data_IF_919769519659
#
_entry.id   IF_919769519659
#
_cell.length_a   1.000
_cell.length_b   1.000
_cell.length_c   1.000
_cell.angle_alpha   90.00
_cell.angle_beta   90.00
_cell.angle_gamma   90.00
#
_symmetry.space_group_name_H-M   'P 1'
#
loop_
_entity.id
_entity.type
_entity.pdbx_description
1 polymer ?
#
# COMPACT_ATOMS: atom_id res chain seq x y z
N UNK A 1 -8.33 1.08 5.77
CA UNK A 1 -8.42 -0.13 4.80
C UNK A 1 -8.07 -1.27 6.11
N UNK A 2 -9.52 -2.17 5.99
CA UNK A 2 -9.18 -3.27 6.77
C UNK A 2 -8.06 -4.63 6.28
N UNK A 3 -7.29 -4.67 6.26
CA UNK A 3 -6.11 -6.08 6.11
C UNK A 3 -6.72 -7.00 7.11
N UNK A 4 -6.90 -8.24 6.34
CA UNK A 4 -7.20 -9.62 7.42
C UNK A 4 -5.76 -10.35 6.85
N UNK A 5 -4.47 -10.34 8.02
CA UNK A 5 -3.72 -11.12 7.80
C UNK A 5 -4.16 -12.52 8.19
N UNK A 6 -3.48 -13.57 7.32
CA UNK A 6 -3.86 -15.19 7.92
C UNK A 6 -2.36 -15.61 7.81
N UNK A 7 -2.16 -16.01 9.58
CA UNK A 7 -0.50 -16.63 9.63
C UNK A 7 -0.73 -17.93 9.32
N UNK A 8 0.27 -18.49 8.05
CA UNK A 8 -0.01 -19.43 7.79
C UNK A 8 0.60 -20.55 8.65
N UNK A 9 0.72 -21.90 9.24
CA UNK A 9 2.18 -22.76 10.06
C UNK A 9 2.85 -23.32 9.03
N UNK A 10 4.00 -23.15 8.90
CA UNK A 10 4.79 -23.76 7.89
C UNK A 10 5.11 -25.49 7.64
N UNK A 11 4.45 -26.24 8.60
CA UNK A 11 3.89 -27.60 8.78
C UNK A 11 2.68 -28.08 7.95
N UNK A 12 1.83 -27.34 7.86
CA UNK A 12 0.90 -27.71 7.92
C UNK A 12 0.81 -27.75 5.37
N UNK A 13 0.61 -28.95 4.82
CA UNK A 13 0.93 -29.13 3.76
C UNK A 13 -0.44 -29.28 3.88
N UNK A 14 -1.43 -28.12 3.06
CA UNK A 14 -2.97 -27.90 2.73
C UNK A 14 -3.24 -28.89 1.40
N UNK A 15 -2.42 -29.68 0.72
CA UNK A 15 -2.73 -30.44 -0.69
C UNK A 15 -3.16 -31.78 0.45
N UNK A 16 -2.45 -31.87 1.85
CA UNK A 16 -2.83 -33.45 1.80
C UNK A 16 -3.98 -33.58 2.81
N UNK A 17 -4.99 -32.29 3.61
CA UNK A 17 -5.94 -32.56 4.03
C UNK A 17 -7.35 -31.60 3.29
N UNK A 18 -8.05 -32.83 2.78
CA UNK A 18 -9.47 -33.11 1.92
C UNK A 18 -10.21 -31.88 2.56
N UNK A 19 -10.41 -31.71 4.22
CA UNK A 19 -11.17 -31.32 4.67
C UNK A 19 -11.08 -29.66 5.56
N UNK A 20 -10.17 -28.92 4.68
CA UNK A 20 -10.23 -27.44 4.83
C UNK A 20 -10.89 -27.02 3.23
N UNK A 21 -12.01 -25.66 3.32
CA UNK A 21 -12.48 -24.62 2.87
C UNK A 21 -11.11 -24.31 1.81
N UNK A 22 -10.05 -24.08 1.80
CA UNK A 22 -8.93 -24.24 0.86
C UNK A 22 -9.55 -23.27 0.14
N UNK A 23 -10.44 -23.38 -1.03
CA UNK A 23 -11.07 -22.35 -2.37
C UNK A 23 -12.00 -21.46 -1.19
N UNK A 24 -12.44 -21.81 -0.56
CA UNK A 24 -13.08 -20.43 0.75
C UNK A 24 -12.55 -19.14 1.13
N UNK A 25 -10.99 -19.88 1.41
CA UNK A 25 -9.54 -18.64 1.70
C UNK A 25 -9.51 -18.22 0.49
N UNK A 26 -8.93 -19.20 -0.49
CA UNK A 26 -8.20 -17.94 -1.47
C UNK A 26 -8.88 -17.80 -2.50
N UNK A 27 -10.19 -18.17 -2.67
CA UNK A 27 -11.31 -16.63 -3.24
C UNK A 27 -11.23 -15.77 -2.24
N UNK A 28 -11.11 -15.36 -1.12
CA UNK A 28 -11.15 -14.34 -0.26
C UNK A 28 -9.87 -13.48 -0.41
N UNK A 29 -8.66 -13.85 -0.95
CA UNK A 29 -7.37 -13.49 -0.58
C UNK A 29 -6.89 -12.81 -1.63
N UNK A 30 -6.61 -11.55 -1.78
CA UNK A 30 -6.17 -11.07 -2.98
C UNK A 30 -4.94 -11.32 -3.05
N UNK A 31 -4.21 -11.04 -2.22
CA UNK A 31 -2.63 -11.55 -2.65
C UNK A 31 -1.77 -12.64 -1.26
N UNK A 32 -1.25 -13.25 -2.29
CA UNK A 32 -0.42 -14.23 -1.48
C UNK A 32 1.04 -13.90 -0.91
N UNK A 33 1.26 -13.47 0.11
CA UNK A 33 2.88 -13.37 0.43
C UNK A 33 3.39 -14.88 1.37
N UNK A 34 4.89 -15.59 0.36
CA UNK A 34 5.35 -16.17 0.80
C UNK A 34 6.79 -15.67 0.93
N UNK A 35 7.20 -16.91 2.83
CA UNK A 35 8.50 -15.96 3.18
C UNK A 35 9.14 -17.25 2.78
N UNK A 36 10.73 -17.10 2.22
CA UNK A 36 11.43 -17.62 1.97
C UNK A 36 12.84 -17.46 2.87
N UNK A 37 13.08 -18.03 4.08
CA UNK A 37 14.75 -17.50 4.41
C UNK A 37 15.95 -17.42 4.16
N UNK A 38 16.31 -16.60 3.66
CA UNK A 38 17.79 -16.55 2.67
C UNK A 38 19.08 -17.34 3.79
N UNK A 39 19.10 -17.18 4.99
CA UNK A 39 20.33 -17.91 5.98
C UNK A 39 19.99 -19.69 5.89
N UNK A 40 19.10 -20.00 6.06
CA UNK A 40 18.28 -21.78 5.86
C UNK A 40 18.25 -22.32 4.30
N UNK A 41 17.96 -23.44 4.49
CA UNK A 41 17.96 -24.06 3.14
C UNK A 41 16.73 -24.40 2.52
N UNK A 42 16.67 -23.46 1.69
CA UNK A 42 15.40 -22.95 1.36
C UNK A 42 14.44 -23.97 -0.34
N UNK A 43 15.49 -25.12 -0.12
CA UNK A 43 15.63 -26.21 -1.61
C UNK A 43 13.78 -26.98 -1.14
N UNK A 44 13.37 -27.36 0.08
CA UNK A 44 11.93 -27.52 0.30
C UNK A 44 10.75 -26.59 0.59
N UNK A 45 11.41 -25.11 1.10
CA UNK A 45 10.96 -24.09 0.62
C UNK A 45 10.37 -23.27 -0.90
N UNK A 46 11.02 -23.73 -1.47
CA UNK A 46 10.65 -23.72 -3.03
C UNK A 46 9.95 -24.68 -3.49
N UNK A 47 9.81 -26.05 -3.20
CA UNK A 47 9.30 -26.51 -4.02
C UNK A 47 7.99 -27.03 -3.39
N UNK A 48 7.46 -26.43 -1.93
CA UNK A 48 6.48 -26.40 -1.44
C UNK A 48 5.71 -24.98 -2.41
N UNK A 49 6.01 -24.09 -2.49
CA UNK A 49 5.83 -22.50 -3.18
C UNK A 49 5.56 -23.34 -4.71
N UNK A 50 6.88 -24.44 -5.56
CA UNK A 50 5.85 -24.20 -6.16
C UNK A 50 4.66 -25.11 -6.77
N UNK A 51 4.58 -26.23 -5.70
CA UNK A 51 3.17 -27.06 -5.33
C UNK A 51 1.90 -26.42 -5.20
N UNK A 52 2.06 -24.95 -4.50
CA UNK A 52 1.42 -24.54 -3.94
C UNK A 52 0.78 -23.22 -5.35
N UNK A 53 1.69 -22.62 -6.33
CA UNK A 53 1.41 -21.86 -7.40
C UNK A 53 0.86 -22.92 -8.37
N UNK A 54 1.34 -24.30 -8.66
CA UNK A 54 1.01 -24.99 -9.65
C UNK A 54 -0.55 -25.56 -9.38
N UNK A 55 -0.93 -25.50 -7.65
CA UNK A 55 -2.67 -26.10 -7.21
C UNK A 55 -3.17 -25.08 -7.77
N UNK A 56 -2.75 -23.13 -7.67
CA UNK A 56 -3.28 -22.33 -7.95
C UNK A 56 -3.33 -21.83 -9.09
N UNK A 57 -2.49 -21.77 -9.74
CA UNK A 57 -2.31 -21.93 -11.26
C UNK A 57 -3.74 -22.76 -12.20
N UNK A 58 -3.70 -24.02 -11.97
CA UNK A 58 -4.46 -25.17 -12.65
C UNK A 58 -6.26 -24.73 -11.76
N UNK A 59 -6.17 -24.07 -10.99
CA UNK A 59 -7.34 -23.61 -10.18
C UNK A 59 -8.21 -23.01 -10.47
N UNK A 60 -7.18 -21.64 -11.26
CA UNK A 60 -7.72 -20.29 -11.25
C UNK A 60 -7.42 -20.25 -13.15
N UNK A 61 -6.71 -20.71 -13.75
CA UNK A 61 -7.06 -20.84 -14.81
C UNK A 61 -7.72 -20.98 -15.72
N UNK A 62 -8.23 -20.36 -16.02
CA UNK A 62 -9.58 -20.08 -17.33
C UNK A 62 -9.04 -19.86 -18.00
N UNK A 63 -9.50 -20.33 -19.54
CA UNK A 63 -9.48 -20.45 -20.98
C UNK A 63 -10.15 -19.54 -21.50
N UNK A 64 -11.16 -18.76 -20.95
CA UNK A 64 -12.25 -17.97 -21.32
C UNK A 64 -12.16 -16.67 -21.75
N UNK A 65 -10.82 -16.49 -20.80
CA UNK A 65 -10.31 -14.91 -21.11
C UNK A 65 -9.03 -14.51 -21.91
N UNK A 66 -8.88 -14.15 -23.15
CA UNK A 66 -7.12 -14.53 -23.56
C UNK A 66 -6.64 -13.06 -23.53
N UNK A 67 -7.85 -12.07 -22.58
CA UNK A 67 -6.41 -11.13 -22.60
C UNK A 67 -6.11 -10.77 -20.89
N UNK A 68 -6.72 -11.58 -20.10
CA UNK A 68 -6.34 -11.83 -18.41
C UNK A 68 -6.54 -12.86 -18.49
N UNK A 69 -5.50 -14.15 -18.44
CA UNK A 69 -5.60 -15.31 -18.20
C UNK A 69 -5.68 -15.92 -16.61
N UNK A 70 -5.56 -14.63 -16.19
CA UNK A 70 -5.38 -14.71 -14.70
C UNK A 70 -6.43 -13.66 -13.39
N UNK A 71 -7.39 -13.38 -14.03
CA UNK A 71 -8.33 -12.67 -13.84
C UNK A 71 -9.26 -13.34 -12.25
N UNK A 72 -8.62 -12.96 -11.36
CA UNK A 72 -9.37 -13.80 -9.99
C UNK A 72 -8.18 -14.34 -9.14
N UNK A 73 -7.24 -14.58 -9.99
CA UNK A 73 -5.98 -15.44 -8.93
C UNK A 73 -4.88 -14.70 -7.91
N UNK A 74 -4.85 -14.84 -7.28
CA UNK A 74 -4.39 -13.81 -6.18
C UNK A 74 -2.95 -13.67 -6.68
N UNK A 75 -2.47 -12.38 -6.40
CA UNK A 75 -0.91 -11.80 -6.79
C UNK A 75 -0.05 -12.64 -5.66
N UNK A 76 1.10 -13.73 -6.41
CA UNK A 76 2.03 -14.23 -6.15
C UNK A 76 3.14 -13.79 -5.71
N UNK A 77 3.38 -13.21 -4.31
CA UNK A 77 4.52 -12.15 -4.18
C UNK A 77 5.86 -13.13 -2.90
N UNK A 78 7.12 -13.18 -3.23
CA UNK A 78 7.88 -14.04 -3.01
C UNK A 78 8.47 -12.89 -1.68
N UNK A 79 8.87 -13.09 -0.60
CA UNK A 79 10.08 -12.52 0.46
C UNK A 79 10.90 -13.33 0.32
N UNK A 80 12.37 -13.10 0.01
CA UNK A 80 13.42 -13.47 -0.18
C UNK A 80 13.92 -12.73 0.97
N UNK A 81 13.90 -13.33 2.52
CA UNK A 81 14.21 -12.62 4.14
C UNK A 81 15.44 -13.10 4.73
N UNK A 82 15.41 -12.05 5.71
CA UNK A 82 16.51 -11.95 6.80
C UNK A 82 17.96 -12.17 5.82
N UNK A 83 17.85 -10.79 4.57
CA UNK A 83 19.18 -10.72 4.17
C UNK A 83 19.85 -9.88 4.13
N UNK A 84 19.99 -9.51 5.36
CA UNK A 84 20.93 -8.49 6.86
C UNK A 84 22.44 -8.96 6.97
N UNK A 85 22.25 -10.97 6.76
CA UNK A 85 23.20 -11.62 7.61
C UNK A 85 23.96 -11.62 6.36
N UNK A 86 23.76 -11.75 5.35
CA UNK A 86 24.30 -12.22 3.63
C UNK A 86 25.43 -10.82 3.24
N UNK A 87 27.05 -10.90 2.54
CA UNK A 87 27.25 -10.06 1.78
C UNK A 87 26.40 -9.32 0.78
N UNK A 88 26.35 -8.22 0.00
CA UNK A 88 25.61 -7.92 -1.03
C UNK A 88 25.85 -8.55 -2.36
N UNK A 89 27.26 -9.23 -2.57
CA UNK A 89 27.23 -10.23 -3.46
C UNK A 89 26.59 -11.92 -3.48
N UNK A 90 26.69 -12.21 -2.25
CA UNK A 90 25.72 -13.45 -1.80
C UNK A 90 24.44 -13.32 -1.86
N UNK A 91 23.64 -11.95 -1.34
CA UNK A 91 22.53 -11.60 -1.62
C UNK A 91 22.21 -11.65 -3.13
N UNK A 92 23.16 -10.98 -4.31
CA UNK A 92 22.61 -11.01 -5.47
C UNK A 92 22.12 -12.13 -5.51
N UNK A 93 23.14 -13.38 -5.67
CA UNK A 93 23.44 -14.60 -6.13
C UNK A 93 22.36 -15.43 -5.59
N UNK A 94 22.29 -15.41 -4.32
CA UNK A 94 21.09 -16.30 -4.13
C UNK A 94 19.47 -15.59 -4.22
N UNK A 95 19.32 -14.19 -4.30
CA UNK A 95 17.70 -13.94 -5.27
C UNK A 95 18.18 -14.13 -6.10
N UNK A 96 19.36 -14.57 -7.40
CA UNK A 96 19.06 -14.72 -8.74
C UNK A 96 18.95 -16.13 -8.86
N UNK A 97 19.57 -16.82 -7.95
CA UNK A 97 19.39 -18.60 -7.95
C UNK A 97 17.69 -18.91 -7.70
N UNK A 98 17.43 -18.48 -6.08
CA UNK A 98 15.62 -18.64 -5.69
C UNK A 98 14.68 -18.34 -7.28
N UNK A 99 14.93 -17.16 -7.63
CA UNK A 99 14.44 -16.59 -8.61
C UNK A 99 13.91 -17.45 -9.84
N UNK A 100 15.33 -17.45 -10.27
CA UNK A 100 15.55 -19.15 -11.43
C UNK A 100 14.64 -20.01 -11.27
N UNK A 101 14.87 -20.64 -10.24
CA UNK A 101 14.61 -22.05 -9.64
C UNK A 101 12.74 -21.57 -9.67
N UNK A 102 12.59 -21.23 -9.08
CA UNK A 102 11.08 -20.66 -9.16
C UNK A 102 10.66 -20.40 -10.14
N UNK A 103 11.09 -19.58 -11.54
CA UNK A 103 10.42 -19.52 -12.62
C UNK A 103 10.79 -20.81 -13.66
N UNK A 104 11.91 -20.97 -13.65
CA UNK A 104 12.19 -22.07 -14.50
C UNK A 104 11.16 -23.55 -13.99
N UNK A 105 11.09 -23.95 -13.04
CA UNK A 105 9.63 -25.04 -11.99
C UNK A 105 8.56 -24.88 -12.72
N UNK A 106 8.06 -23.49 -12.77
CA UNK A 106 6.98 -22.73 -13.31
C UNK A 106 6.53 -22.74 -14.80
N UNK A 107 7.77 -22.53 -15.56
CA UNK A 107 8.00 -22.54 -17.14
C UNK A 107 8.13 -24.12 -17.39
N UNK A 108 8.48 -24.93 -16.85
CA UNK A 108 8.76 -26.33 -16.86
C UNK A 108 6.94 -27.09 -17.11
N UNK A 109 5.90 -26.77 -16.37
CA UNK A 109 5.07 -26.86 -15.89
C UNK A 109 3.46 -25.90 -16.64
N UNK A 110 4.64 -25.47 -17.59
CA UNK A 110 3.60 -24.63 -18.83
C UNK A 110 3.04 -23.03 -18.42
N UNK A 111 3.11 -22.92 -17.73
CA UNK A 111 2.39 -21.69 -16.90
C UNK A 111 4.09 -20.38 -17.51
N UNK A 112 4.15 -20.02 -18.42
CA UNK A 112 5.24 -19.14 -19.16
C UNK A 112 5.03 -17.46 -18.63
N UNK A 113 3.63 -17.28 -17.95
CA UNK A 113 3.25 -15.90 -17.77
C UNK A 113 3.15 -15.58 -16.32
N UNK A 114 3.18 -16.66 -15.67
CA UNK A 114 2.59 -16.60 -13.92
C UNK A 114 2.88 -15.33 -13.27
N UNK A 115 2.08 -14.22 -12.81
CA UNK A 115 2.26 -13.20 -12.58
C UNK A 115 3.35 -13.16 -11.14
N UNK A 116 4.77 -13.56 -10.98
CA UNK A 116 5.21 -13.87 -9.86
C UNK A 116 6.34 -12.76 -9.57
N UNK A 117 6.30 -11.75 -8.22
CA UNK A 117 7.25 -11.22 -8.05
C UNK A 117 8.00 -11.48 -7.07
N UNK A 118 9.38 -10.73 -6.89
CA UNK A 118 10.57 -11.01 -5.72
C UNK A 118 10.14 -10.12 -5.30
N UNK A 119 10.69 -10.44 -3.56
CA UNK A 119 11.54 -9.26 -3.08
C UNK A 119 12.65 -9.35 -1.65
N UNK A 120 13.24 -8.66 -1.86
CA UNK A 120 14.42 -9.04 -0.68
C UNK A 120 14.51 -8.10 0.19
N UNK A 121 14.22 -8.87 1.84
CA UNK A 121 13.47 -7.98 2.35
C UNK A 121 14.50 -8.28 3.78
N UNK A 122 14.77 -7.43 5.03
CA UNK A 122 14.76 -7.22 6.13
C UNK A 122 14.08 -6.77 7.05
N UNK A 123 13.79 -7.53 8.45
CA UNK A 123 13.38 -6.46 9.66
C UNK A 123 14.07 -5.42 9.96
N UNK A 124 15.46 -5.64 9.61
CA UNK A 124 16.33 -4.32 10.22
C UNK A 124 16.52 -2.94 9.22
N UNK A 125 15.57 -3.29 7.96
CA UNK A 125 15.72 -2.04 7.23
C UNK A 125 14.54 -1.66 6.79
N UNK A 126 14.54 -0.53 5.96
CA UNK A 126 12.99 -0.42 5.24
C UNK A 126 12.10 -1.00 4.33
N UNK A 127 13.02 -1.73 3.75
CA UNK A 127 12.79 -2.59 2.45
C UNK A 127 12.11 -3.50 2.65
N UNK A 128 10.96 -4.13 3.94
CA UNK A 128 10.52 -4.96 4.24
C UNK A 128 8.94 -3.89 4.11
N UNK A 129 8.79 -3.13 4.60
CA UNK A 129 7.48 -1.85 4.61
C UNK A 129 8.10 -1.37 3.24
N UNK A 130 8.57 -1.81 2.11
CA UNK A 130 8.60 -1.29 0.49
C UNK A 130 7.65 -2.27 -0.06
N UNK A 131 8.78 -3.53 0.30
CA UNK A 131 7.80 -5.03 -0.22
C UNK A 131 6.33 -4.71 -0.14
N UNK A 132 5.98 -4.75 1.16
CA UNK A 132 4.81 -4.30 1.42
C UNK A 132 3.82 -3.22 0.83
N UNK A 133 4.83 -2.28 0.87
CA UNK A 133 3.92 -1.01 -0.28
C UNK A 133 3.68 -1.39 -1.66
N UNK A 134 4.12 -2.12 -2.08
CA UNK A 134 4.09 -2.89 -3.38
C UNK A 134 3.10 -3.75 -3.09
N UNK A 135 3.21 -4.48 -2.17
CA UNK A 135 2.14 -5.33 -2.32
C UNK A 135 0.39 -4.97 -2.47
N UNK A 136 0.35 -3.91 -1.80
CA UNK A 136 -0.47 -3.12 -1.02
C UNK A 136 -1.27 -2.40 -2.37
N UNK A 137 -0.07 -1.83 -3.45
CA UNK A 137 -0.48 -0.98 -4.34
C UNK A 137 -1.32 -1.65 -4.95
N UNK A 138 -0.57 -3.28 -5.49
CA UNK A 138 -1.41 -4.45 -6.43
C UNK A 138 -3.20 -4.70 -5.83
N UNK A 139 -3.24 -4.87 -4.16
CA UNK A 139 -4.51 -4.74 -4.27
C UNK A 139 -5.46 -3.84 -3.82
N UNK A 140 -4.96 -2.69 -4.33
CA UNK A 140 -5.69 -1.25 -4.31
C UNK A 140 -6.21 -0.97 -6.13
N UNK A 141 -7.55 -1.56 -6.34
CA UNK A 141 -7.96 -1.35 -7.64
C UNK A 141 -7.92 0.03 -7.80
N UNK A 142 -8.01 1.15 -7.44
CA UNK A 142 -7.98 2.46 -7.73
C UNK A 142 -6.73 3.00 -7.80
N UNK A 143 -5.77 2.68 -8.03
CA UNK A 143 -4.21 2.90 -8.23
C UNK A 143 -3.97 3.90 -9.25
N UNK A 144 -4.15 3.48 -10.27
CA UNK A 144 -4.21 4.27 -11.53
C UNK A 144 -4.82 5.79 -11.55
N UNK A 145 -5.84 6.19 -10.34
CA UNK A 145 -6.35 7.27 -10.13
C UNK A 145 -5.88 7.73 -9.17
N UNK A 146 -5.10 7.28 -8.27
CA UNK A 146 -4.08 8.02 -7.22
C UNK A 146 -3.04 8.39 -7.82
N UNK A 147 -2.54 7.49 -8.43
CA UNK A 147 -0.93 7.75 -9.46
C UNK A 147 -1.25 9.27 -10.71
N UNK A 148 -2.62 8.99 -11.27
CA UNK A 148 -2.73 10.12 -11.67
C UNK A 148 -3.22 11.53 -10.93
N UNK A 149 -3.43 11.15 -9.84
CA UNK A 149 -3.54 12.68 -8.93
C UNK A 149 -2.07 13.09 -8.71
N UNK A 150 -1.04 11.83 -8.29
CA UNK A 150 -0.29 12.35 -7.76
C UNK A 150 1.22 12.68 -8.92
N UNK A 151 0.69 12.13 -10.31
CA UNK A 151 1.51 12.57 -11.13
C UNK A 151 1.38 14.23 -11.43
N UNK A 152 0.08 14.24 -11.17
CA UNK A 152 -0.74 15.76 -11.51
C UNK A 152 0.05 17.02 -10.43
N UNK A 153 -0.20 16.35 -9.56
CA UNK A 153 0.69 16.98 -8.71
C UNK A 153 2.10 17.36 -8.84
N UNK A 154 3.01 16.56 -9.10
CA UNK A 154 4.55 16.90 -9.08
C UNK A 154 4.83 17.42 -10.22
N UNK A 155 3.80 17.16 -11.66
CA UNK A 155 4.34 18.09 -12.50
C UNK A 155 3.72 19.66 -12.18
N UNK A 156 2.11 20.02 -11.58
CA UNK A 156 2.30 21.24 -11.08
C UNK A 156 3.34 22.19 -10.13
N UNK A 157 3.71 21.46 -8.88
CA UNK A 157 4.61 21.52 -8.09
C UNK A 157 5.99 21.75 -7.88
N UNK A 158 6.35 20.96 -9.16
CA UNK A 158 7.85 20.70 -9.47
C UNK A 158 8.22 20.12 -8.12
N UNK A 159 7.57 19.16 -7.57
CA UNK A 159 8.32 17.61 -6.56
C UNK A 159 8.97 16.76 -7.05
N UNK A 160 9.70 16.27 -6.91
CA UNK A 160 10.83 15.63 -7.03
C UNK A 160 10.30 14.08 -7.17
N UNK A 161 9.31 13.87 -6.21
CA UNK A 161 9.38 12.43 -5.56
C UNK A 161 7.54 12.55 -4.41
N UNK A 162 6.65 11.99 -4.72
CA UNK A 162 5.80 11.81 -3.76
C UNK A 162 5.36 10.88 -3.37
N UNK A 163 4.97 10.76 -2.03
CA UNK A 163 4.38 9.49 -1.71
C UNK A 163 3.37 9.57 -0.76
N UNK A 164 2.27 8.75 -0.75
CA UNK A 164 0.95 8.88 -0.15
C UNK A 164 1.55 7.60 1.15
N UNK A 165 1.42 7.98 2.61
CA UNK A 165 1.39 7.36 3.42
C UNK A 165 0.57 6.85 4.43
N UNK A 166 0.22 5.53 4.68
CA UNK A 166 -0.19 5.44 6.22
C UNK A 166 0.25 5.38 7.31
N UNK A 167 -0.18 6.48 8.48
CA UNK A 167 0.67 7.22 8.97
C UNK A 167 1.04 6.31 10.14
N UNK A 168 -0.03 5.09 10.38
CA UNK A 168 0.24 4.01 11.33
C UNK A 168 1.48 3.08 11.30
N UNK A 169 1.05 2.37 9.83
CA UNK A 169 1.93 1.33 9.08
C UNK A 169 3.38 1.63 8.77
N UNK A 170 3.00 2.95 8.09
CA UNK A 170 4.36 3.17 7.23
C UNK A 170 4.17 2.71 6.15
N UNK A 171 3.51 2.48 5.61
CA UNK A 171 3.33 1.87 4.13
C UNK A 171 2.58 2.85 3.41
N UNK A 172 3.29 2.89 2.28
CA UNK A 172 2.97 3.93 1.07
C UNK A 172 1.54 3.15 0.19
N UNK A 173 0.37 3.98 0.08
CA UNK A 173 -0.41 3.38 -0.52
C UNK A 173 -0.25 3.57 -1.92
N UNK A 174 0.58 4.99 -2.22
CA UNK A 174 0.39 5.25 -3.32
C UNK A 174 1.97 5.89 -3.66
N UNK A 175 2.20 6.27 -4.91
CA UNK A 175 3.55 6.89 -5.32
C UNK A 175 3.83 7.33 -6.80
N UNK A 176 3.97 8.10 -6.46
CA UNK A 176 4.15 9.03 -8.36
C UNK A 176 5.08 7.70 -9.20
N UNK A 177 4.68 8.06 -10.61
CA UNK A 177 5.85 7.12 -11.35
C UNK A 177 7.19 7.10 -11.53
N UNK A 178 7.35 8.07 -10.82
CA UNK A 178 9.12 8.65 -10.79
C UNK A 178 9.77 7.37 -9.76
N UNK A 179 11.06 6.57 -10.76
CA UNK A 179 11.98 5.41 -9.71
C UNK A 179 11.88 6.27 -8.37
N UNK A 180 11.42 5.55 -7.38
CA UNK A 180 11.61 5.58 -6.16
C UNK A 180 13.13 5.33 -5.78
N UNK A 181 13.91 5.48 -4.65
CA UNK A 181 14.98 5.06 -3.90
C UNK A 181 14.85 4.51 -2.80
N UNK A 182 15.24 3.75 -2.16
CA UNK A 182 15.27 2.68 -1.03
C UNK A 182 15.45 3.89 -0.02
N UNK A 183 16.88 4.72 0.11
CA UNK A 183 17.25 5.73 1.04
C UNK A 183 16.06 6.92 1.00
N UNK A 184 15.21 7.31 -0.31
CA UNK A 184 13.95 8.55 -0.16
C UNK A 184 12.78 7.94 1.08
N UNK A 185 12.75 6.39 0.50
CA UNK A 185 11.28 6.02 1.06
C UNK A 185 12.21 5.77 2.78
N UNK A 186 13.00 6.11 3.33
CA UNK A 186 13.83 5.57 4.71
C UNK A 186 13.41 7.07 5.73
N UNK A 187 14.16 8.17 4.24
CA UNK A 187 13.71 9.66 5.06
C UNK A 187 12.42 10.22 4.85
N UNK A 188 11.71 9.49 4.61
CA UNK A 188 10.35 9.83 4.20
C UNK A 188 9.51 9.42 5.53
N UNK A 189 10.21 7.72 6.02
CA UNK A 189 9.38 7.48 7.17
C UNK A 189 10.21 7.95 8.02
N UNK A 190 11.41 8.43 8.49
CA UNK A 190 12.00 8.82 9.51
C UNK A 190 10.67 10.09 9.77
N UNK A 191 11.09 11.26 8.60
CA UNK A 191 10.34 12.58 8.75
C UNK A 191 8.54 11.97 9.71
N UNK A 192 7.72 11.33 9.30
CA UNK A 192 6.48 11.05 9.84
C UNK A 192 7.09 10.42 11.35
N UNK A 193 7.93 9.79 11.59
CA UNK A 193 7.92 9.65 13.54
C UNK A 193 8.33 10.67 13.83
N UNK A 194 9.36 11.75 13.08
CA UNK A 194 9.26 12.81 13.85
C UNK A 194 8.18 13.96 14.11
N UNK A 195 7.48 13.98 13.07
CA UNK A 195 6.23 14.28 13.37
C UNK A 195 5.13 13.73 14.35
N UNK A 196 5.00 12.83 14.43
CA UNK A 196 3.85 11.81 14.79
C UNK A 196 4.64 12.38 16.62
N UNK A 197 6.08 11.90 16.93
CA UNK A 197 6.44 12.29 18.69
C UNK A 197 6.11 13.72 18.81
N UNK A 198 6.49 14.48 17.65
CA UNK A 198 6.43 16.15 17.96
C UNK A 198 4.90 16.32 18.23
N UNK A 199 3.86 15.86 17.38
CA UNK A 199 2.70 16.33 17.56
C UNK A 199 2.11 15.25 18.97
N UNK A 200 2.75 14.00 19.43
CA UNK A 200 2.11 13.80 20.33
C UNK A 200 2.75 14.24 21.52
N UNK A 201 3.84 14.69 22.06
CA UNK A 201 4.25 15.78 22.87
C UNK A 201 3.57 16.89 23.10
N UNK A 202 3.39 17.66 22.04
CA UNK A 202 2.63 19.10 21.46
C UNK A 202 1.14 19.18 21.16
N UNK A 203 0.21 18.03 20.82
CA UNK A 203 -0.73 18.05 20.44
C UNK A 203 -1.50 17.52 20.99
N UNK A 204 -1.07 18.44 22.44
CA UNK A 204 -2.44 17.76 23.68
C UNK A 204 -3.60 18.46 23.53
N UNK A 205 -4.81 18.56 23.50
CA UNK A 205 -5.82 19.37 23.73
C UNK A 205 -5.80 19.72 24.98
N UNK A 206 -5.48 21.12 25.27
CA UNK A 206 -6.04 21.70 26.47
C UNK A 206 -7.40 21.48 26.70
N UNK A 207 -7.10 21.25 27.75
CA UNK A 207 -8.34 20.90 28.98
C UNK A 207 -9.36 22.69 28.33
N UNK A 208 -10.34 22.20 28.22
CA UNK A 208 -11.76 23.55 27.53
C UNK A 208 -11.20 24.19 28.53
N UNK A 209 -11.26 25.73 28.23
CA UNK A 209 -10.87 27.06 29.12
C UNK A 209 -12.30 27.20 29.56
N UNK A 210 -12.54 27.29 31.00
CA UNK A 210 -13.60 27.71 31.51
C UNK A 210 -14.52 28.91 30.33
N UNK A 211 -16.42 28.65 30.62
CA UNK A 211 -16.50 30.03 29.85
C UNK A 211 -15.82 31.51 30.48
N UNK A 212 -15.90 32.09 29.73
CA UNK A 212 -15.24 33.78 29.86
C UNK A 212 -13.92 34.06 30.57
N UNK A 213 -13.27 33.04 30.77
CA UNK A 213 -11.48 33.12 30.89
C UNK A 213 -10.43 33.52 29.57
N UNK A 214 -9.96 34.60 30.06
CA UNK A 214 -8.69 35.08 29.24
C UNK A 214 -8.24 34.25 28.40
N UNK A 215 -8.06 32.59 29.01
CA UNK A 215 -7.55 31.43 27.78
C UNK A 215 -8.56 31.55 26.67
N UNK A 216 -9.90 31.43 27.25
CA UNK A 216 -11.39 31.16 25.75
C UNK A 216 -10.55 32.15 25.00
N UNK A 217 -10.54 33.52 25.21
CA UNK A 217 -10.44 34.36 24.21
C UNK A 217 -9.13 34.35 23.37
N UNK A 218 -7.80 33.96 24.03
CA UNK A 218 -6.38 33.80 23.42
C UNK A 218 -6.73 32.25 22.76
N UNK A 219 -7.27 31.05 22.82
CA UNK A 219 -7.80 29.95 22.15
C UNK A 219 -8.83 30.23 20.87
N UNK A 220 -9.67 31.24 20.85
CA UNK A 220 -10.21 31.70 19.48
C UNK A 220 -9.66 32.46 19.02
N UNK A 221 -7.96 33.40 19.30
CA UNK A 221 -7.81 33.83 18.66
C UNK A 221 -6.12 32.82 17.90
N UNK A 222 -6.11 31.46 18.55
CA UNK A 222 -5.18 30.88 17.80
C UNK A 222 -6.12 30.18 16.37
N UNK A 223 -5.99 31.02 15.46
CA UNK A 223 -6.04 30.24 14.17
C UNK A 223 -4.97 29.00 14.11
N UNK A 224 -4.74 27.85 14.73
CA UNK A 224 -3.91 27.06 14.31
C UNK A 224 -4.69 26.49 13.30
N UNK A 225 -3.82 25.77 12.26
CA UNK A 225 -4.47 25.02 11.21
C UNK A 225 -5.01 23.80 11.78
N UNK A 226 -6.24 23.46 11.42
CA UNK A 226 -6.69 22.21 11.96
C UNK A 226 -5.46 20.78 11.46
N UNK A 227 -5.13 21.26 10.52
CA UNK A 227 -4.59 19.73 9.83
C UNK A 227 -2.99 19.72 10.06
N UNK A 228 -2.08 18.75 10.65
CA UNK A 228 -1.46 18.89 11.02
C UNK A 228 -0.55 18.88 9.50
N UNK A 229 0.40 20.26 9.38
CA UNK A 229 1.68 20.30 8.12
C UNK A 229 2.74 20.78 8.89
N UNK A 230 3.62 19.58 8.31
CA UNK A 230 5.01 19.67 8.31
C UNK A 230 6.14 20.26 7.47
N UNK A 231 6.93 20.90 7.51
CA UNK A 231 8.27 21.32 6.56
C UNK A 231 9.28 21.67 7.11
N UNK A 232 10.27 19.98 6.71
CA UNK A 232 11.66 20.19 6.62
C UNK A 232 12.62 20.73 5.72
N UNK A 233 13.12 21.80 5.77
CA UNK A 233 14.17 22.35 5.05
C UNK A 233 15.81 22.26 5.50
N UNK A 234 16.12 21.03 4.62
CA UNK A 234 17.45 20.65 4.54
C UNK A 234 18.45 21.44 4.22
N UNK A 235 19.62 22.29 5.00
CA UNK A 235 19.98 23.23 5.03
C UNK A 235 21.71 23.14 4.45
N UNK A 236 22.01 21.34 4.27
CA UNK A 236 23.17 21.33 3.46
C UNK A 236 23.34 20.69 1.99
N UNK A 237 23.95 20.91 1.36
CA UNK A 237 24.73 21.11 -0.16
C UNK A 237 23.69 20.36 -0.97
N UNK A 238 22.52 21.60 -1.70
CA UNK A 238 21.39 20.70 -2.24
C UNK A 238 20.19 20.76 -1.56
N UNK A 239 20.04 21.95 -1.63
CA UNK A 239 18.47 22.28 -0.47
C UNK A 239 17.18 21.64 -1.26
N UNK A 240 17.29 20.40 -0.46
CA UNK A 240 16.37 19.41 -0.94
C UNK A 240 14.78 19.93 0.56
N UNK A 241 13.86 20.03 0.36
CA UNK A 241 12.58 20.56 1.60
C UNK A 241 11.45 19.19 1.24
N UNK A 242 11.60 18.26 2.45
CA UNK A 242 10.69 17.68 2.53
C UNK A 242 9.52 18.18 3.06
N UNK A 243 8.45 17.90 2.27
CA UNK A 243 7.23 18.70 3.01
C UNK A 243 6.07 17.42 3.00
N UNK A 244 5.59 17.51 4.82
CA UNK A 244 4.75 16.59 4.97
C UNK A 244 3.61 17.01 4.60
N UNK A 245 2.48 16.69 4.82
CA UNK A 245 0.69 17.34 5.19
C UNK A 245 -0.21 16.15 5.27
N UNK A 246 -1.04 16.19 6.79
CA UNK A 246 -2.21 15.45 6.52
C UNK A 246 -3.39 15.73 5.44
N UNK A 247 -3.61 14.08 4.69
CA UNK A 247 -4.59 14.00 4.10
C UNK A 247 -6.27 13.73 4.93
N UNK A 248 -5.29 12.71 5.52
CA UNK A 248 -7.31 12.02 6.35
C UNK A 248 -6.03 11.93 7.98
N UNK A 249 -6.50 11.49 8.54
CA UNK A 249 -6.79 10.84 10.18
C UNK A 249 -5.30 9.82 10.23
N UNK A 250 -5.72 8.87 8.90
CA UNK A 250 -4.86 7.60 8.48
C UNK A 250 -3.49 8.01 7.43
N UNK A 251 -3.76 8.97 6.53
CA UNK A 251 -3.29 9.05 5.72
C UNK A 251 -2.49 10.44 5.68
N UNK A 252 -1.30 10.40 5.65
CA UNK A 252 0.11 11.59 4.86
C UNK A 252 0.47 11.64 3.69
N UNK A 253 0.35 12.48 2.90
CA UNK A 253 1.39 13.02 1.57
C UNK A 253 2.55 13.38 2.02
N UNK A 254 3.87 13.00 1.91
CA UNK A 254 5.07 13.25 1.38
C UNK A 254 5.28 13.25 0.44
N UNK A 255 5.96 14.77 0.34
CA UNK A 255 6.74 15.23 -1.17
C UNK A 255 8.45 15.76 -0.50
N UNK A 256 9.08 14.84 -1.45
CA UNK A 256 10.72 15.70 -1.63
C UNK A 256 10.40 16.41 -2.77
N UNK A 257 11.18 17.82 -2.47
CA UNK A 257 11.16 18.76 -3.62
C UNK A 257 12.60 19.42 -3.61
N UNK A 258 13.71 19.55 -4.68
CA UNK A 258 14.45 20.53 -4.99
C UNK A 258 14.52 21.58 -4.78
N UNK A 259 14.12 22.95 -4.15
CA UNK A 259 13.76 23.90 -4.33
C UNK A 259 15.25 24.85 -3.81
N UNK A 260 15.15 26.24 -4.55
CA UNK A 260 16.32 26.84 -4.27
C UNK A 260 15.98 27.77 -3.35
N UNK A 261 14.20 28.36 -3.96
CA UNK A 261 13.62 29.19 -2.75
C UNK A 261 12.46 28.52 -1.79
N UNK A 262 12.66 28.38 -0.98
CA UNK A 262 11.34 27.65 -0.46
C UNK A 262 10.44 28.89 -0.12
N UNK A 263 10.25 29.87 -0.24
CA UNK A 263 9.46 30.72 0.19
C UNK A 263 8.74 31.41 -0.35
N UNK A 264 9.13 31.22 -1.91
CA UNK A 264 8.30 31.70 -2.87
C UNK A 264 6.85 30.77 -3.34
N UNK A 265 7.34 29.65 -3.35
CA UNK A 265 6.89 28.63 -3.76
C UNK A 265 5.84 27.91 -3.07
N UNK A 266 5.69 28.16 -1.36
CA UNK A 266 5.39 27.90 -0.68
C UNK A 266 3.42 27.87 -0.55
N UNK A 267 3.24 29.35 -0.51
CA UNK A 267 2.08 29.51 -1.05
C UNK A 267 1.02 28.36 -2.15
N UNK A 268 1.44 28.36 -3.17
CA UNK A 268 1.35 28.08 -4.54
C UNK A 268 1.11 25.66 -4.13
N UNK A 269 2.45 25.59 -3.46
CA UNK A 269 2.41 24.33 -3.12
C UNK A 269 1.42 24.03 -2.15
N UNK A 270 1.36 24.73 -1.25
CA UNK A 270 0.20 24.28 -0.12
C UNK A 270 -0.88 24.04 -0.65
N UNK A 271 -1.65 25.19 -1.96
CA UNK A 271 -2.95 25.19 -2.21
C UNK A 271 -3.09 23.81 -3.05
N UNK A 272 -1.96 23.49 -3.96
CA UNK A 272 -2.23 22.54 -4.93
C UNK A 272 -2.44 21.40 -4.05
N UNK A 273 -1.53 21.01 -2.93
CA UNK A 273 -1.75 19.90 -2.05
C UNK A 273 -2.93 19.99 -1.19
N UNK A 274 -3.46 21.06 -0.90
CA UNK A 274 -5.13 20.89 -0.32
C UNK A 274 -6.05 20.79 -1.31
N UNK A 275 -6.05 20.95 -2.58
CA UNK A 275 -6.83 20.67 -3.79
C UNK A 275 -6.86 19.37 -4.16
N UNK A 276 -5.26 18.39 -3.96
CA UNK A 276 -4.57 16.93 -4.01
C UNK A 276 -5.83 16.40 -2.83
N UNK A 277 -5.49 16.58 -1.73
CA UNK A 277 -6.01 15.93 -0.58
C UNK A 277 -7.54 15.69 -0.26
N UNK A 278 -8.34 17.10 -1.29
CA UNK A 278 -9.66 17.10 -1.50
C UNK A 278 -10.08 15.81 -2.39
N UNK A 279 -9.25 16.02 -3.24
CA UNK A 279 -9.45 15.02 -4.38
C UNK A 279 -9.60 13.39 -3.93
N UNK A 280 -8.16 12.88 -3.05
CA UNK A 280 -7.93 11.86 -2.79
C UNK A 280 -9.05 11.07 -1.67
N UNK A 281 -9.99 12.28 -0.87
CA UNK A 281 -10.80 12.35 -0.25
C UNK A 281 -12.06 11.95 -1.08
N UNK A 282 -12.24 12.85 -2.34
CA UNK A 282 -13.24 12.21 -3.34
C UNK A 282 -13.28 10.75 -3.49
N UNK A 283 -11.96 10.48 -3.87
CA UNK A 283 -11.77 9.09 -4.69
C UNK A 283 -11.89 7.67 -3.37
N UNK A 284 -11.92 8.37 -2.40
CA UNK A 284 -12.47 7.09 -1.35
C UNK A 284 -13.69 6.80 -0.83
N UNK A 285 -14.75 8.14 -0.90
CA UNK A 285 -16.09 8.43 -0.85
C UNK A 285 -16.50 7.36 -1.76
N UNK A 286 -16.46 7.39 -2.80
CA UNK A 286 -17.05 6.92 -4.30
C UNK A 286 -17.44 5.35 -4.03
N UNK A 287 -16.08 4.98 -3.28
CA UNK A 287 -16.70 3.50 -3.01
C UNK A 287 -17.78 2.86 -1.82
N UNK A 288 -18.16 3.11 -0.82
CA UNK A 288 -19.56 3.13 -0.07
C UNK A 288 -20.45 3.92 -1.07
N UNK A 289 -20.87 4.67 -1.60
CA UNK A 289 -21.84 5.20 -2.57
C UNK A 289 -22.08 4.44 -3.71
N UNK A 290 -20.60 3.74 -4.69
CA UNK A 290 -21.09 2.74 -4.93
C UNK A 290 -22.10 1.69 -4.62
N UNK A 291 -21.32 0.82 -3.20
CA UNK A 291 -21.71 0.12 -2.86
C UNK A 291 -23.17 0.11 -2.55
N UNK A 292 -23.70 1.07 -1.93
CA UNK A 292 -25.12 1.79 -1.59
C UNK A 292 -25.93 1.80 -2.66
N UNK A 293 -25.61 2.14 -3.63
CA UNK A 293 -26.32 2.17 -5.32
C UNK A 293 -26.11 0.73 -5.59
N UNK A 294 -25.23 -0.01 -5.42
CA UNK A 294 -25.53 -1.39 -5.78
C UNK A 294 -26.34 -2.17 -5.08
N UNK A 295 -26.63 -2.32 -3.76
CA UNK A 295 -26.84 -2.59 -2.71
C UNK A 295 -29.05 -2.32 -3.11
N UNK A 296 -28.96 -0.99 -3.24
CA UNK A 296 -29.98 -0.23 -3.71
C UNK A 296 -30.54 -1.26 -4.78
N UNK A 297 -29.82 -1.27 -5.72
CA UNK A 297 -30.44 -1.67 -7.08
C UNK A 297 -30.56 -3.26 -7.14
N UNK A 298 -29.99 -4.50 -5.99
CA UNK A 298 -30.16 -5.41 -5.74
C UNK A 298 -31.26 -5.47 -5.00
N UNK A 299 -31.74 -4.59 -3.81
CA UNK A 299 -33.24 -4.41 -3.25
C UNK A 299 -34.07 -4.65 -4.20
N UNK A 300 -33.91 -3.50 -4.97
CA UNK A 300 -35.16 -2.97 -6.05
C UNK A 300 -35.52 -3.97 -6.89
N UNK A 301 -34.20 -4.97 -7.69
CA UNK A 301 -34.44 -6.36 -8.05
C UNK A 301 -34.97 -7.16 -7.91
N UNK A 302 -34.82 -7.42 -6.62
CA UNK A 302 -35.33 -8.70 -5.40
C UNK A 302 -36.69 -8.33 -5.46
N UNK A 303 -37.56 -7.13 -4.96
CA UNK A 303 -38.45 -6.46 -4.92
C UNK A 303 -39.42 -6.95 -6.25
N UNK A 304 -38.60 -6.37 -7.55
CA UNK A 304 -39.47 -6.46 -8.54
C UNK A 304 -39.52 -8.29 -9.04
N UNK A 305 -38.68 -9.20 -9.08
CA UNK A 305 -38.65 -10.55 -9.11
C UNK A 305 -40.08 -10.88 -8.64
N UNK A 306 -40.13 -10.60 -6.82
CA UNK A 306 -41.43 -11.19 -5.84
C UNK A 306 -42.51 -10.36 -6.82
N UNK A 307 -42.76 -9.26 -6.86
CA UNK A 307 -43.96 -8.61 -7.58
C UNK A 307 -44.13 -9.25 -8.89
N UNK A 308 -43.41 -10.30 -9.63
CA UNK A 308 -43.23 -10.62 -11.06
C UNK A 308 -44.65 -11.98 -10.61
N UNK A 309 -43.95 -12.36 -9.33
CA UNK A 309 -44.59 -14.03 -8.95
C UNK A 309 -45.57 -13.96 -8.04
N UNK A 310 -45.97 -12.67 -7.62
CA UNK A 310 -47.22 -12.71 -7.11
C UNK A 310 -48.42 -12.04 -7.94
N UNK A 311 -48.20 -11.84 -9.41
CA UNK A 311 -49.12 -11.51 -10.23
C UNK A 311 -49.73 -12.77 -11.01
N UNK A 312 -48.83 -14.54 -11.17
CA UNK A 312 -49.02 -15.27 -11.12
C UNK A 312 -49.80 -16.45 -10.15
N UNK A 313 -50.68 -15.82 -9.57
CA UNK A 313 -51.85 -16.49 -8.49
C UNK A 313 -53.24 -16.17 -9.08
#
# INVERSE_FOLDING_TARGET
>A
MDFQVWDIPAGVSYLDAPDQDIDGIFSSVGALIWVIDAQDEYFTAIQRLNDTILYLCRRYHSPQHPDNPFDGMPHIEVFVHKVDGLSDDFRADVFRDIQQRILDDVADHGFDAAPIHFYSTSIYDATIFEAFSKVIQRLVPQLPALENLLNGLCSKTGVEKAYLFDVCTKIYIASDTTPGDITQYETCSDLIDVVVDISEIYGWERPDPEPGSFEEKMLAQETGNSDAEAMITMERRGAKCLYLREVNKYLALVCIMAVDDPAEKRAMVEYNMRVFARGVNQVFEVRPRLMEDAELKRVQRAKASEAKMGRKK
#
